data_IF_666747623782
#
_entry.id   IF_666747623782
#
_cell.length_a   1.000
_cell.length_b   1.000
_cell.length_c   1.000
_cell.angle_alpha   90.00
_cell.angle_beta   90.00
_cell.angle_gamma   90.00
#
_symmetry.space_group_name_H-M   'P 1'
#
loop_
_entity.id
_entity.type
_entity.pdbx_description
1 polymer ?
#
# COMPACT_ATOMS: atom_id res chain seq x y z
N UNK A 1 21.87 -19.56 -19.72
CA UNK A 1 21.07 -19.74 -18.57
C UNK A 1 19.94 -18.90 -18.53
N UNK A 2 19.24 -19.62 -18.17
CA UNK A 2 17.25 -19.24 -18.42
C UNK A 2 17.32 -18.31 -16.86
N UNK A 3 16.23 -17.50 -16.99
CA UNK A 3 15.58 -16.62 -15.95
C UNK A 3 15.37 -17.59 -14.18
N UNK A 4 15.15 -18.79 -14.98
CA UNK A 4 14.95 -19.81 -13.57
C UNK A 4 15.76 -20.42 -13.08
N UNK A 5 17.18 -20.50 -13.68
CA UNK A 5 18.47 -21.08 -13.37
C UNK A 5 19.23 -19.82 -12.55
N UNK A 6 18.96 -18.52 -13.07
CA UNK A 6 19.48 -17.58 -12.33
C UNK A 6 19.05 -17.01 -11.26
N UNK A 7 17.57 -17.47 -10.97
CA UNK A 7 16.34 -17.51 -9.72
C UNK A 7 16.49 -18.47 -8.89
N UNK A 8 16.78 -19.60 -9.22
CA UNK A 8 17.21 -21.03 -8.40
C UNK A 8 18.75 -20.91 -7.96
N UNK A 9 19.91 -19.90 -8.34
CA UNK A 9 21.21 -20.26 -8.00
C UNK A 9 21.20 -18.66 -6.63
N UNK A 10 20.16 -17.87 -6.67
CA UNK A 10 19.91 -16.86 -5.28
C UNK A 10 19.50 -17.45 -4.15
N UNK A 11 20.16 -17.25 -3.26
CA UNK A 11 19.78 -17.37 -2.04
C UNK A 11 18.93 -16.87 -0.88
N UNK A 12 17.82 -16.57 -1.19
CA UNK A 12 17.05 -15.80 -0.89
C UNK A 12 16.66 -15.32 0.34
N UNK A 13 17.70 -16.79 1.40
CA UNK A 13 17.74 -16.95 2.75
C UNK A 13 18.95 -16.21 3.19
N UNK A 14 19.86 -15.59 2.58
CA UNK A 14 21.10 -15.10 2.88
C UNK A 14 20.94 -14.04 3.64
N UNK A 15 21.08 -14.25 5.23
CA UNK A 15 21.36 -12.95 6.33
C UNK A 15 22.47 -12.11 6.03
N UNK A 16 22.31 -10.81 5.67
CA UNK A 16 23.05 -9.91 5.88
C UNK A 16 22.87 -8.56 6.61
N UNK A 17 23.78 -7.74 7.20
CA UNK A 17 23.48 -6.56 7.51
C UNK A 17 23.13 -6.02 6.78
N UNK A 18 22.04 -5.05 6.88
CA UNK A 18 21.42 -3.94 5.70
C UNK A 18 22.82 -2.71 5.68
N UNK A 19 22.79 -2.55 4.12
CA UNK A 19 24.00 -1.47 3.44
C UNK A 19 22.98 -0.49 2.99
N UNK A 20 24.45 0.72 2.81
CA UNK A 20 23.54 1.94 2.22
C UNK A 20 23.37 1.80 0.67
N UNK A 21 24.43 0.51 0.27
CA UNK A 21 24.47 0.44 -1.07
C UNK A 21 23.57 -0.73 -1.69
N UNK A 22 22.39 -1.27 -0.68
CA UNK A 22 21.09 -1.71 -1.03
C UNK A 22 20.53 -0.88 -1.73
N UNK A 23 20.39 0.24 -0.97
CA UNK A 23 19.23 1.73 -1.79
C UNK A 23 19.42 1.50 -3.56
N UNK A 24 20.67 0.65 -3.74
CA UNK A 24 21.01 1.30 -5.53
C UNK A 24 20.11 0.78 -6.02
N UNK A 25 18.86 -0.65 -5.62
CA UNK A 25 18.04 -1.16 -6.33
C UNK A 25 16.50 -0.03 -6.22
N UNK A 26 16.85 0.99 -5.86
CA UNK A 26 15.30 1.76 -5.14
C UNK A 26 15.01 2.24 -6.58
N UNK A 27 16.17 3.26 -7.43
CA UNK A 27 16.02 3.97 -8.69
C UNK A 27 15.81 2.73 -9.50
N UNK A 28 15.90 1.58 -9.35
CA UNK A 28 15.65 0.23 -10.54
C UNK A 28 14.21 0.68 -10.52
N UNK A 29 13.80 0.33 -9.73
CA UNK A 29 12.48 0.30 -9.00
C UNK A 29 11.28 1.44 -9.59
N UNK A 30 11.76 2.21 -8.82
CA UNK A 30 10.95 3.32 -9.20
C UNK A 30 10.63 3.84 -10.92
N UNK A 31 11.78 3.07 -11.75
CA UNK A 31 12.05 3.34 -12.86
C UNK A 31 10.73 2.52 -14.07
N UNK A 32 11.22 1.01 -13.13
CA UNK A 32 10.60 -0.42 -13.29
C UNK A 32 8.72 -0.35 -13.19
N UNK A 33 8.41 0.51 -12.10
CA UNK A 33 6.77 0.68 -12.00
C UNK A 33 6.10 1.79 -12.94
N UNK A 34 6.56 2.80 -13.15
CA UNK A 34 6.12 3.71 -14.66
C UNK A 34 5.98 3.10 -15.55
N UNK A 35 7.36 2.06 -16.21
CA UNK A 35 7.56 1.42 -17.33
C UNK A 35 6.78 0.40 -17.86
N UNK A 36 5.96 -0.74 -16.51
CA UNK A 36 5.36 -1.72 -16.39
C UNK A 36 3.55 -1.15 -16.33
N UNK A 37 3.54 0.06 -16.20
CA UNK A 37 2.51 0.71 -15.92
C UNK A 37 1.61 1.56 -17.51
N UNK A 38 2.73 1.89 -17.77
CA UNK A 38 2.69 2.18 -19.62
C UNK A 38 2.66 1.01 -20.42
N UNK A 39 2.96 0.19 -20.48
CA UNK A 39 2.77 -0.90 -21.25
C UNK A 39 1.12 -1.80 -20.80
N UNK A 40 0.94 -1.68 -19.84
CA UNK A 40 -0.28 -2.52 -19.20
C UNK A 40 -1.27 -1.34 -19.50
N UNK A 41 -1.34 -0.08 -19.68
CA UNK A 41 -2.52 1.04 -19.86
C UNK A 41 -2.31 0.47 -21.42
N UNK A 42 -1.53 0.80 -22.18
CA UNK A 42 -1.63 0.75 -23.93
C UNK A 42 -2.27 -0.56 -24.39
N UNK A 43 -1.93 -1.84 -23.68
CA UNK A 43 -1.85 -3.36 -24.21
C UNK A 43 -2.86 -3.73 -23.72
N UNK A 44 -3.41 -3.37 -22.26
CA UNK A 44 -4.17 -4.68 -21.17
C UNK A 44 -5.42 -2.90 -20.80
N UNK A 45 -4.87 -2.71 -19.96
CA UNK A 45 -6.33 -1.81 -19.11
C UNK A 45 -7.15 -0.96 -20.09
N UNK A 46 -6.50 0.14 -21.49
CA UNK A 46 -7.23 0.41 -22.32
C UNK A 46 -8.41 -0.50 -22.87
N UNK A 47 -7.75 -1.76 -23.35
CA UNK A 47 -8.63 -2.51 -23.89
C UNK A 47 -9.79 -3.17 -23.34
N UNK A 48 -9.02 -3.85 -21.96
CA UNK A 48 -9.94 -4.46 -20.84
C UNK A 48 -11.37 -2.81 -20.71
N UNK A 49 -10.98 -1.95 -20.78
CA UNK A 49 -11.55 -1.24 -19.94
C UNK A 49 -12.78 -0.25 -20.98
N UNK A 50 -12.28 -0.56 -22.00
CA UNK A 50 -13.08 -0.05 -22.98
C UNK A 50 -14.36 -1.06 -23.50
N UNK A 51 -13.84 -2.55 -23.40
CA UNK A 51 -14.29 -3.56 -23.48
C UNK A 51 -15.61 -3.93 -22.05
N UNK A 52 -15.30 -3.33 -21.42
CA UNK A 52 -16.17 -3.97 -19.80
C UNK A 52 -17.36 -2.59 -19.60
N UNK A 53 -16.85 -1.55 -20.17
CA UNK A 53 -17.50 -0.14 -19.99
C UNK A 53 -18.35 -0.04 -21.21
N UNK A 54 -17.94 -0.08 -22.59
CA UNK A 54 -18.85 0.05 -23.52
C UNK A 54 -19.42 -0.62 -24.09
N UNK A 55 -19.38 -2.39 -23.94
CA UNK A 55 -20.14 -3.37 -24.30
C UNK A 55 -21.74 -3.59 -24.20
N UNK A 56 -22.11 -2.44 -23.06
CA UNK A 56 -23.37 -2.47 -23.25
C UNK A 56 -24.20 -0.99 -23.73
N UNK A 57 -24.83 -1.27 -24.87
CA UNK A 57 -25.02 -0.94 -26.27
C UNK A 57 -25.41 1.06 -25.83
N UNK A 58 -24.97 1.47 -27.09
CA UNK A 58 -25.75 2.93 -27.64
C UNK A 58 -25.28 4.44 -27.24
N UNK A 59 -24.51 5.15 -27.99
CA UNK A 59 -24.77 6.13 -28.62
C UNK A 59 -25.76 7.72 -27.54
N UNK A 60 -24.42 8.35 -27.30
CA UNK A 60 -24.86 9.79 -27.96
C UNK A 60 -23.66 10.82 -27.63
N UNK A 61 -22.75 11.45 -28.55
CA UNK A 61 -22.14 11.56 -29.13
C UNK A 61 -21.74 13.18 -28.46
N UNK A 62 -20.78 13.28 -27.72
CA UNK A 62 -19.58 14.60 -27.50
C UNK A 62 -19.90 15.06 -26.08
N UNK A 63 -20.70 15.08 -25.08
CA UNK A 63 -20.76 15.26 -24.02
C UNK A 63 -20.40 13.87 -23.12
N UNK A 64 -20.83 12.73 -23.36
CA UNK A 64 -20.26 11.46 -23.15
C UNK A 64 -19.30 10.97 -23.30
N UNK A 65 -18.72 11.80 -24.18
CA UNK A 65 -17.14 11.18 -25.09
C UNK A 65 -16.64 11.93 -23.96
N UNK A 66 -16.49 12.67 -23.57
CA UNK A 66 -15.62 13.55 -22.33
C UNK A 66 -15.67 12.75 -21.10
N UNK A 67 -16.89 12.50 -20.35
CA UNK A 67 -17.24 11.42 -19.27
C UNK A 67 -16.79 10.21 -19.46
N UNK A 68 -16.96 9.48 -20.43
CA UNK A 68 -16.24 8.28 -20.83
C UNK A 68 -15.02 8.26 -21.16
N UNK A 69 -13.96 9.22 -21.34
CA UNK A 69 -12.78 9.70 -21.07
C UNK A 69 -12.40 9.16 -19.78
N UNK A 70 -13.18 10.35 -19.03
CA UNK A 70 -12.59 10.37 -17.41
C UNK A 70 -12.75 8.74 -17.10
N UNK A 71 -14.25 8.02 -17.07
CA UNK A 71 -14.49 6.76 -16.60
C UNK A 71 -12.97 5.29 -17.13
N UNK A 72 -13.01 6.24 -18.16
CA UNK A 72 -11.62 5.06 -18.51
C UNK A 72 -10.72 5.25 -17.95
N UNK A 73 -9.82 6.50 -17.71
CA UNK A 73 -8.69 7.12 -16.94
C UNK A 73 -8.66 6.71 -15.73
N UNK A 74 -9.65 6.72 -15.20
CA UNK A 74 -10.36 6.42 -13.46
C UNK A 74 -9.93 5.11 -13.41
N UNK A 75 -11.02 4.15 -14.48
CA UNK A 75 -10.67 2.74 -14.21
C UNK A 75 -9.00 2.00 -14.81
N UNK A 76 -8.58 2.93 -15.40
CA UNK A 76 -6.75 2.81 -15.52
C UNK A 76 -6.29 2.82 -14.44
N UNK A 77 -6.18 4.11 -13.86
CA UNK A 77 -5.88 4.18 -12.84
C UNK A 77 -5.57 3.23 -11.60
N UNK A 78 -7.47 3.05 -11.61
CA UNK A 78 -7.41 1.60 -10.64
C UNK A 78 -7.09 0.35 -10.60
N UNK A 79 -6.80 -0.04 -12.07
CA UNK A 79 -6.32 -1.18 -12.44
C UNK A 79 -4.66 -1.65 -12.33
N UNK A 80 -4.05 -0.09 -12.55
CA UNK A 80 -2.58 0.02 -12.05
C UNK A 80 -2.54 -0.35 -10.49
N UNK A 81 -3.21 0.34 -9.95
CA UNK A 81 -3.24 0.31 -8.50
C UNK A 81 -3.84 -0.95 -7.85
N UNK A 82 -4.69 -2.00 -8.61
CA UNK A 82 -5.06 -3.11 -8.11
C UNK A 82 -3.79 -4.18 -8.31
N UNK A 83 -3.14 -4.07 -9.50
CA UNK A 83 -2.29 -5.11 -9.95
C UNK A 83 -1.06 -4.60 -9.34
N UNK A 84 -0.49 -3.53 -8.68
CA UNK A 84 0.62 -3.18 -7.64
C UNK A 84 0.04 -3.85 -6.39
N UNK A 85 -0.83 -3.44 -5.67
CA UNK A 85 -1.45 -4.08 -4.42
C UNK A 85 -1.16 -5.69 -4.10
N UNK A 86 -2.24 -5.95 -5.47
CA UNK A 86 -2.10 -7.57 -5.45
C UNK A 86 -0.38 -8.23 -5.63
N UNK A 87 0.20 -7.66 -6.48
CA UNK A 87 1.80 -8.88 -6.81
C UNK A 87 2.65 -7.68 -5.26
N UNK A 88 2.44 -7.12 -4.65
CA UNK A 88 2.66 -6.10 -3.29
C UNK A 88 2.67 -7.37 -2.11
N UNK A 89 1.06 -7.29 -2.16
CA UNK A 89 0.40 -8.36 -1.27
C UNK A 89 0.94 -9.90 -1.03
N UNK A 90 0.96 -10.14 -2.52
CA UNK A 90 1.80 -11.59 -3.02
C UNK A 90 3.29 -11.85 -2.41
N UNK A 91 4.18 -11.00 -2.42
CA UNK A 91 5.08 -10.72 -2.49
C UNK A 91 5.53 -10.75 -0.92
N UNK A 92 4.82 -9.79 0.08
CA UNK A 92 4.98 -9.18 1.30
C UNK A 92 4.49 -10.78 2.37
N UNK A 93 3.53 -11.76 2.04
CA UNK A 93 3.00 -12.61 2.33
C UNK A 93 4.20 -13.85 2.02
N UNK A 94 4.72 -14.34 0.88
CA UNK A 94 5.84 -14.97 0.27
C UNK A 94 6.90 -14.57 1.33
N UNK A 95 6.90 -13.83 1.59
CA UNK A 95 8.48 -13.08 2.42
C UNK A 95 7.81 -13.20 3.38
N UNK A 96 7.10 -13.22 4.25
CA UNK A 96 7.05 -12.80 5.33
C UNK A 96 6.40 -14.45 6.49
N UNK A 97 5.44 -15.03 5.38
CA UNK A 97 3.97 -16.16 6.46
C UNK A 97 5.29 -17.35 6.70
N UNK A 98 6.40 -17.61 6.34
CA UNK A 98 6.99 -18.99 6.99
C UNK A 98 8.49 -18.54 7.77
N UNK A 99 7.96 -16.89 8.24
CA UNK A 99 9.43 -16.40 9.21
C UNK A 99 8.42 -16.39 10.67
N UNK A 100 9.33 -16.69 11.63
CA UNK A 100 9.01 -16.69 13.15
C UNK A 100 8.13 -15.83 13.70
N UNK A 101 8.41 -14.54 13.08
CA UNK A 101 7.84 -13.35 13.75
C UNK A 101 6.61 -12.91 12.48
N UNK A 102 5.93 -13.48 11.87
CA UNK A 102 4.19 -13.12 11.14
C UNK A 102 3.34 -13.71 12.41
N UNK A 103 3.72 -14.57 13.24
CA UNK A 103 3.14 -14.98 14.28
C UNK A 103 2.97 -14.53 15.92
N UNK A 104 4.48 -14.30 16.27
CA UNK A 104 4.92 -13.60 17.96
C UNK A 104 5.63 -12.53 17.36
N UNK A 105 4.91 -11.40 17.79
CA UNK A 105 5.83 -10.39 17.64
C UNK A 105 7.17 -9.86 18.25
N UNK A 106 7.39 -10.76 19.11
CA UNK A 106 8.45 -10.70 20.39
C UNK A 106 10.05 -11.64 19.11
N UNK A 107 9.40 -11.63 18.13
CA UNK A 107 10.34 -12.18 17.27
C UNK A 107 10.82 -10.91 16.25
N UNK A 108 10.28 -10.16 16.39
CA UNK A 108 10.47 -8.81 15.54
C UNK A 108 12.19 -8.09 16.08
N UNK A 109 11.97 -8.75 17.69
CA UNK A 109 13.30 -7.95 18.26
C UNK A 109 14.54 -8.81 18.33
N UNK A 110 13.84 -10.34 18.77
CA UNK A 110 14.82 -11.35 18.80
C UNK A 110 14.95 -12.28 17.97
N UNK A 111 16.15 -12.36 17.34
CA UNK A 111 16.46 -13.05 16.10
C UNK A 111 17.02 -14.52 16.69
N UNK A 112 17.57 -15.54 15.76
CA UNK A 112 18.54 -16.76 15.95
C UNK A 112 19.97 -16.56 16.73
N UNK A 113 19.89 -17.30 17.66
CA UNK A 113 21.35 -17.01 18.69
C UNK A 113 21.45 -15.79 19.32
N UNK A 114 22.00 -15.18 19.07
CA UNK A 114 22.31 -13.75 19.53
C UNK A 114 21.70 -12.73 19.49
N UNK A 115 21.21 -12.70 18.28
CA UNK A 115 20.93 -11.56 17.43
C UNK A 115 19.24 -10.90 18.07
N UNK A 116 19.77 -9.47 18.54
CA UNK A 116 19.02 -8.54 19.42
C UNK A 116 18.53 -7.13 18.68
N UNK A 117 17.56 -6.59 18.21
CA UNK A 117 17.68 -5.48 17.89
C UNK A 117 18.51 -4.28 18.82
N UNK A 118 19.37 -4.03 18.59
CA UNK A 118 19.28 -3.40 16.90
C UNK A 118 19.99 -3.93 15.81
N UNK A 119 21.76 -5.01 16.48
CA UNK A 119 22.12 -6.15 16.15
C UNK A 119 21.61 -7.06 15.37
N UNK A 120 20.44 -6.98 14.52
CA UNK A 120 20.12 -7.87 13.57
C UNK A 120 20.33 -7.92 12.23
N UNK A 121 20.24 -9.09 11.58
CA UNK A 121 21.06 -9.52 10.06
C UNK A 121 19.66 -9.53 9.47
N UNK A 122 19.27 -9.29 7.99
CA UNK A 122 18.29 -9.21 7.17
C UNK A 122 18.45 -10.26 6.05
N UNK A 123 17.03 -10.78 5.81
CA UNK A 123 17.42 -11.79 4.44
C UNK A 123 17.34 -10.82 3.28
N UNK A 124 17.70 -11.43 2.70
CA UNK A 124 17.96 -11.00 1.29
C UNK A 124 16.87 -10.96 0.58
N UNK A 125 15.25 -12.22 0.85
CA UNK A 125 14.14 -11.52 0.10
C UNK A 125 13.20 -10.52 1.11
N UNK A 126 14.21 -10.03 2.32
CA UNK A 126 13.34 -8.91 2.95
C UNK A 126 13.79 -7.41 2.35
N UNK A 127 14.75 -7.99 2.11
CA UNK A 127 15.66 -6.45 1.53
C UNK A 127 15.02 -6.28 0.12
N UNK A 128 14.36 -7.44 -0.69
CA UNK A 128 13.72 -7.77 -2.14
C UNK A 128 12.36 -6.69 -1.95
N UNK A 129 12.12 -7.06 -1.10
CA UNK A 129 10.62 -6.22 -0.57
C UNK A 129 10.84 -5.06 -0.26
N UNK A 130 11.63 -4.53 0.29
CA UNK A 130 11.74 -3.72 0.92
C UNK A 130 11.98 -2.30 -0.39
N UNK A 131 12.97 -2.84 -1.54
CA UNK A 131 13.51 -2.22 -2.82
C UNK A 131 12.00 -2.02 -3.40
N UNK A 132 11.44 -3.16 -3.79
CA UNK A 132 10.57 -3.00 -4.49
C UNK A 132 8.79 -2.34 -3.85
N UNK A 133 8.94 -2.00 -2.45
CA UNK A 133 7.85 -1.12 -2.40
C UNK A 133 8.35 0.17 -2.17
N UNK A 134 9.47 0.29 -1.44
CA UNK A 134 10.13 1.69 -1.74
C UNK A 134 10.32 2.23 -2.94
N UNK A 135 10.60 1.16 -4.03
CA UNK A 135 10.56 2.21 -5.15
C UNK A 135 9.05 2.54 -5.81
N UNK A 136 8.25 1.73 -4.97
CA UNK A 136 6.88 2.00 -5.61
C UNK A 136 6.28 3.08 -4.95
N UNK A 137 6.61 3.70 -3.36
CA UNK A 137 6.26 4.60 -2.78
C UNK A 137 6.90 6.14 -3.27
N UNK A 138 8.52 5.72 -3.54
CA UNK A 138 8.84 7.21 -4.30
C UNK A 138 8.41 7.22 -5.94
N UNK A 139 7.95 6.41 -6.44
CA UNK A 139 7.18 6.51 -7.67
C UNK A 139 6.23 6.84 -7.36
N UNK A 140 5.07 6.57 -6.58
CA UNK A 140 4.17 6.83 -6.32
C UNK A 140 3.66 8.38 -5.97
N UNK A 141 4.68 9.09 -5.62
CA UNK A 141 4.62 10.25 -5.00
C UNK A 141 4.91 11.17 -6.27
N UNK A 142 5.78 10.57 -7.04
CA UNK A 142 6.03 11.52 -8.15
C UNK A 142 4.16 11.40 -9.04
N UNK A 143 3.88 10.40 -9.50
CA UNK A 143 2.59 10.08 -10.18
C UNK A 143 1.47 10.82 -9.04
N UNK A 144 1.86 11.36 -8.18
CA UNK A 144 0.74 11.92 -7.31
C UNK A 144 0.25 13.48 -7.41
N UNK A 145 2.01 14.14 -7.90
CA UNK A 145 2.20 15.08 -8.11
C UNK A 145 1.89 15.29 -9.26
N UNK A 146 2.46 14.61 -10.58
CA UNK A 146 2.17 15.11 -11.83
C UNK A 146 1.18 14.09 -12.76
N UNK A 147 0.39 13.18 -11.96
CA UNK A 147 0.13 12.32 -13.26
C UNK A 147 -1.47 11.82 -12.67
N UNK A 148 -1.48 11.51 -11.04
CA UNK A 148 -3.01 11.26 -10.82
C UNK A 148 -3.55 11.76 -10.70
N UNK A 149 -5.06 11.96 -10.74
CA UNK A 149 -6.39 13.01 -10.79
C UNK A 149 -6.03 12.84 -9.45
N UNK A 150 -5.97 14.08 -8.97
CA UNK A 150 -6.38 15.16 -7.66
C UNK A 150 -7.58 14.92 -6.94
N UNK A 151 -7.45 14.38 -5.35
CA UNK A 151 -9.27 14.14 -4.67
C UNK A 151 -9.06 15.61 -3.77
N UNK A 152 -10.38 15.55 -2.85
CA UNK A 152 -10.33 16.28 -1.87
C UNK A 152 -9.42 15.74 -1.05
N UNK A 153 -8.89 15.04 -0.87
CA UNK A 153 -8.41 14.44 0.33
C UNK A 153 -6.62 14.35 0.27
N UNK A 154 -6.00 15.18 -1.25
CA UNK A 154 -4.57 14.89 -2.07
C UNK A 154 -3.94 14.97 -0.92
N UNK A 155 -4.00 16.22 0.11
CA UNK A 155 -3.12 16.56 1.05
C UNK A 155 -2.71 15.44 2.19
N UNK A 156 -3.74 15.09 2.54
CA UNK A 156 -3.81 13.41 3.49
C UNK A 156 -3.26 12.58 3.02
N UNK A 157 -3.61 12.08 1.52
CA UNK A 157 -2.87 10.87 0.66
C UNK A 157 -1.65 11.83 0.38
N UNK A 158 -0.48 12.51 0.15
CA UNK A 158 0.27 12.83 0.23
C UNK A 158 1.29 12.98 1.52
N UNK A 159 0.35 12.94 2.23
CA UNK A 159 1.08 13.22 3.39
C UNK A 159 1.71 11.65 4.20
N UNK A 160 0.44 11.11 4.08
CA UNK A 160 0.89 9.32 4.11
C UNK A 160 1.79 8.93 3.30
N UNK A 161 1.88 8.95 1.96
CA UNK A 161 2.95 8.35 1.22
C UNK A 161 4.22 8.95 1.28
N UNK A 162 4.10 10.35 1.97
CA UNK A 162 5.18 10.91 2.43
C UNK A 162 6.16 10.01 3.79
N UNK A 163 4.93 9.71 4.57
CA UNK A 163 5.17 9.10 5.80
C UNK A 163 6.04 7.78 5.91
N UNK A 164 4.81 6.95 5.08
CA UNK A 164 4.80 6.07 4.19
C UNK A 164 6.76 5.23 3.73
N UNK A 165 6.90 6.21 3.02
CA UNK A 165 8.31 6.07 2.14
C UNK A 165 9.35 6.98 3.35
N UNK A 166 9.37 7.12 4.13
CA UNK A 166 10.21 8.12 5.71
C UNK A 166 10.18 6.57 6.27
N UNK A 167 8.57 5.86 6.79
CA UNK A 167 8.91 4.72 7.75
C UNK A 167 9.76 3.40 6.95
N UNK A 168 9.79 3.40 5.31
CA UNK A 168 10.33 2.23 4.87
C UNK A 168 11.67 2.56 5.02
N UNK A 169 12.20 3.63 4.53
CA UNK A 169 13.60 4.02 4.62
C UNK A 169 14.63 3.80 5.68
N UNK A 170 13.65 4.64 7.15
CA UNK A 170 14.36 4.26 8.76
C UNK A 170 14.02 3.41 9.01
N UNK A 171 13.10 2.15 8.41
CA UNK A 171 12.91 1.16 9.36
C UNK A 171 14.06 -0.03 8.51
N UNK A 172 14.16 0.33 7.48
CA UNK A 172 15.50 -0.17 6.76
C UNK A 172 16.68 -0.31 7.49
N UNK A 173 17.15 1.17 7.80
CA UNK A 173 18.57 1.64 7.94
C UNK A 173 18.31 1.28 10.04
N UNK A 174 17.51 1.45 10.47
CA UNK A 174 17.09 1.02 11.86
C UNK A 174 16.86 -0.43 11.80
N UNK A 175 16.97 -1.26 11.06
CA UNK A 175 16.67 -2.55 11.33
C UNK A 175 15.51 -3.43 11.97
N UNK A 176 14.28 -2.36 11.57
CA UNK A 176 12.74 -2.88 12.22
C UNK A 176 12.11 -3.66 10.73
N UNK A 177 13.12 -4.30 10.07
CA UNK A 177 12.48 -4.98 8.64
C UNK A 177 11.66 -6.19 9.01
N UNK A 178 11.57 -6.60 10.12
CA UNK A 178 10.78 -7.64 10.39
C UNK A 178 9.52 -7.14 10.76
N UNK A 179 9.00 -6.20 11.42
CA UNK A 179 8.27 -5.56 11.84
C UNK A 179 7.79 -4.69 10.94
N UNK A 180 8.40 -4.15 10.11
CA UNK A 180 8.25 -3.36 8.74
C UNK A 180 7.07 -4.23 7.82
N UNK A 181 7.83 -5.47 7.72
CA UNK A 181 7.09 -6.55 6.47
C UNK A 181 6.06 -7.12 7.03
N UNK A 182 5.75 -7.38 8.36
CA UNK A 182 4.21 -7.05 8.35
C UNK A 182 3.24 -5.93 8.39
N UNK A 183 4.20 -4.92 8.44
CA UNK A 183 3.07 -3.32 8.02
C UNK A 183 2.74 -3.87 6.52
N UNK A 184 3.39 -4.21 5.86
CA UNK A 184 3.36 -3.89 4.24
C UNK A 184 2.15 -4.31 4.15
N UNK A 185 2.25 -5.86 4.75
CA UNK A 185 1.20 -6.76 4.34
C UNK A 185 0.05 -6.60 4.89
N UNK A 186 -0.34 -5.49 5.99
CA UNK A 186 -1.64 -5.85 6.66
C UNK A 186 -2.37 -4.66 5.95
N UNK A 187 -1.32 -3.66 4.86
CA UNK A 187 -1.82 -2.54 4.35
C UNK A 187 -2.39 -2.54 3.20
N UNK A 188 -1.30 -3.25 2.45
CA UNK A 188 -1.69 -3.61 0.97
C UNK A 188 -3.18 -4.45 0.64
N UNK A 189 -3.12 -5.43 1.33
CA UNK A 189 -4.52 -6.43 1.26
C UNK A 189 -5.72 -5.93 1.04
N UNK A 190 -5.91 -4.98 1.61
CA UNK A 190 -7.54 -4.44 1.78
C UNK A 190 -7.35 -3.56 0.47
N UNK A 191 -6.28 -2.95 0.29
CA UNK A 191 -6.77 -2.11 -0.91
C UNK A 191 -6.94 -2.61 -2.43
N UNK A 192 -6.37 -3.93 -2.02
CA UNK A 192 -6.88 -4.76 -3.69
C UNK A 192 -8.34 -4.51 -3.79
N UNK A 193 -9.17 -4.88 -2.79
CA UNK A 193 -10.45 -5.04 -2.88
C UNK A 193 -11.11 -3.48 -3.24
N UNK A 194 -10.61 -2.33 -2.35
CA UNK A 194 -11.07 -0.91 -2.89
C UNK A 194 -10.71 -0.95 -4.63
N UNK A 195 -9.69 -1.30 -5.00
CA UNK A 195 -9.43 -0.85 -6.92
C UNK A 195 -10.44 -1.86 -7.65
N UNK A 196 -10.81 -3.16 -6.82
CA UNK A 196 -11.52 -3.72 -7.40
C UNK A 196 -13.25 -3.25 -7.51
N UNK A 197 -13.56 -3.03 -6.26
CA UNK A 197 -14.55 -1.65 -6.26
C UNK A 197 -15.37 -1.00 -7.37
N UNK A 198 -13.76 0.03 -7.16
CA UNK A 198 -13.56 1.05 -8.07
C UNK A 198 -13.82 0.64 -9.87
N UNK A 199 -13.20 -0.28 -9.88
CA UNK A 199 -12.89 -0.60 -11.43
C UNK A 199 -14.30 -1.55 -11.83
N UNK A 200 -15.46 -2.00 -10.74
CA UNK A 200 -16.01 -2.29 -10.65
C UNK A 200 -17.18 -1.34 -11.07
N UNK A 201 -17.20 -0.43 -10.09
CA UNK A 201 -18.22 1.13 -10.45
C UNK A 201 -18.32 1.54 -11.52
N UNK A 202 -16.79 2.02 -12.27
CA UNK A 202 -16.79 2.49 -13.53
C UNK A 202 -16.99 1.52 -14.72
N UNK A 203 -17.41 -0.10 -14.28
CA UNK A 203 -17.63 -0.25 -15.62
C UNK A 203 -19.24 -0.73 -15.37
N UNK A 204 -19.87 -0.40 -14.52
CA UNK A 204 -21.60 -0.40 -14.01
C UNK A 204 -21.85 -1.64 -13.38
N UNK A 205 -20.86 -2.75 -12.64
CA UNK A 205 -20.72 -3.66 -12.20
C UNK A 205 -21.20 -3.76 -11.07
N UNK A 206 -22.86 -2.89 -10.74
CA UNK A 206 -22.97 -2.39 -9.49
C UNK A 206 -23.31 -3.53 -8.57
N UNK A 207 -23.07 -4.68 -8.43
CA UNK A 207 -22.96 -5.92 -7.62
C UNK A 207 -21.67 -6.10 -7.11
N UNK A 208 -20.74 -6.31 -7.80
CA UNK A 208 -19.58 -6.39 -8.05
C UNK A 208 -18.89 -5.44 -6.91
N UNK A 209 -18.79 -4.03 -7.19
CA UNK A 209 -18.72 -3.27 -6.71
C UNK A 209 -19.24 -3.14 -5.19
N UNK A 210 -20.68 -2.97 -5.37
CA UNK A 210 -20.90 -3.37 -3.67
C UNK A 210 -20.48 -4.20 -2.58
N UNK A 211 -20.08 -5.63 -3.63
CA UNK A 211 -19.56 -6.72 -2.44
C UNK A 211 -17.62 -6.39 -2.17
N UNK A 212 -17.30 -5.86 -3.09
CA UNK A 212 -16.03 -5.75 -3.08
C UNK A 212 -15.91 -4.24 -2.21
N UNK A 213 -16.74 -3.34 -1.61
CA UNK A 213 -16.46 -2.36 -0.73
C UNK A 213 -16.76 -2.70 0.16
N UNK A 214 -18.18 -3.85 0.60
CA UNK A 214 -17.92 -4.34 2.01
C UNK A 214 -16.72 -5.32 2.42
N UNK A 215 -16.28 -6.03 1.32
CA UNK A 215 -14.68 -6.93 1.96
C UNK A 215 -13.79 -5.75 2.20
N UNK A 216 -13.82 -4.25 1.34
CA UNK A 216 -12.75 -3.52 1.53
C UNK A 216 -13.06 -2.92 2.82
N UNK A 217 -14.24 -2.68 3.39
CA UNK A 217 -14.79 -2.39 5.05
C UNK A 217 -14.45 -3.21 5.96
N UNK A 218 -14.77 -4.10 5.69
CA UNK A 218 -14.36 -5.66 6.61
C UNK A 218 -12.77 -5.79 6.76
N UNK A 219 -12.15 -5.51 5.73
CA UNK A 219 -10.62 -6.22 5.82
C UNK A 219 -9.74 -4.57 6.02
N UNK A 220 -9.98 -3.47 6.12
CA UNK A 220 -9.55 -2.01 6.49
C UNK A 220 -9.80 -2.10 8.18
N UNK A 221 -11.31 -2.44 8.82
CA UNK A 221 -11.74 -3.01 10.42
C UNK A 221 -10.71 -3.49 11.00
N UNK A 222 -10.54 -4.70 10.31
CA UNK A 222 -9.88 -6.13 10.63
C UNK A 222 -8.26 -5.80 10.83
N UNK A 223 -7.64 -5.32 9.58
CA UNK A 223 -6.02 -5.21 9.44
C UNK A 223 -5.29 -3.67 10.13
N UNK A 224 -6.42 -3.03 9.61
CA UNK A 224 -5.55 -1.62 10.36
C UNK A 224 -6.34 -0.92 11.41
N UNK A 225 -7.23 -1.27 11.86
CA UNK A 225 -7.54 -0.65 13.02
C UNK A 225 -8.05 -1.79 14.24
N UNK A 226 -7.66 -3.24 13.87
CA UNK A 226 -7.52 -4.26 15.02
C UNK A 226 -6.42 -4.66 15.26
N UNK A 227 -6.03 -5.70 14.36
CA UNK A 227 -4.14 -5.97 13.81
C UNK A 227 -2.94 -5.03 14.06
N UNK A 228 -3.35 -3.79 13.05
CA UNK A 228 -2.19 -3.15 13.19
C UNK A 228 -2.19 -2.25 14.58
N UNK A 229 -2.76 -1.42 15.47
CA UNK A 229 -2.58 -1.53 16.90
C UNK A 229 -2.33 -2.22 17.59
N UNK A 230 -2.95 -3.17 17.97
CA UNK A 230 -2.84 -4.10 18.75
C UNK A 230 -1.76 -5.45 19.02
N UNK A 231 -1.08 -5.87 17.65
CA UNK A 231 0.14 -6.36 17.58
C UNK A 231 1.05 -5.51 17.04
N UNK A 232 1.12 -4.58 15.94
CA UNK A 232 2.19 -4.30 15.75
C UNK A 232 2.80 -2.36 16.25
N UNK A 233 1.57 -1.59 17.32
CA UNK A 233 2.18 -0.66 18.14
C UNK A 233 2.27 -0.88 19.28
N UNK A 234 1.22 -2.17 19.48
CA UNK A 234 1.49 -3.03 20.90
C UNK A 234 3.33 -3.08 21.37
N UNK A 235 3.82 -4.19 19.91
CA UNK A 235 5.21 -4.82 20.06
C UNK A 235 6.32 -3.46 19.95
N UNK A 236 5.99 -2.54 19.07
CA UNK A 236 6.79 -1.57 18.71
C UNK A 236 6.98 0.12 19.93
N UNK A 237 6.08 -0.25 20.66
CA UNK A 237 5.79 0.64 22.03
C UNK A 237 6.72 -0.14 23.16
N UNK A 238 6.22 -1.39 23.64
CA UNK A 238 6.23 -1.77 24.50
C UNK A 238 7.11 -2.78 24.76
N UNK A 239 7.11 -4.02 23.92
CA UNK A 239 7.81 -5.17 23.44
C UNK A 239 9.59 -4.79 23.52
N UNK A 240 9.36 -3.75 22.21
CA UNK A 240 10.89 -3.62 22.05
C UNK A 240 12.04 -2.75 23.25
N UNK A 241 10.85 -2.04 24.23
CA UNK A 241 11.64 -1.55 25.36
C UNK A 241 12.20 -2.13 26.55
N UNK A 242 11.01 -3.47 26.17
CA UNK A 242 11.48 -4.50 27.16
C UNK A 242 12.56 -5.27 26.92
N UNK A 243 13.05 -5.32 25.38
CA UNK A 243 14.44 -6.14 24.93
C UNK A 243 15.46 -5.37 24.68
N UNK A 244 15.21 -3.97 24.83
CA UNK A 244 16.62 -3.00 24.29
C UNK A 244 17.37 -3.05 25.62
N UNK A 245 18.59 -3.28 24.99
CA UNK A 245 19.84 -3.04 26.13
C UNK A 245 20.25 -1.17 26.03
N UNK A 246 19.44 -0.99 27.51
CA UNK A 246 19.60 0.36 27.59
C UNK A 246 20.75 1.29 28.17
N UNK A 247 21.46 -0.10 28.34
CA UNK A 247 23.06 0.23 28.79
C UNK A 247 24.62 0.41 27.25
N UNK A 248 24.17 -0.74 26.66
CA UNK A 248 24.67 -0.84 25.06
C UNK A 248 23.99 0.14 24.44
N UNK A 249 23.20 0.51 24.20
CA UNK A 249 22.74 1.64 23.11
C UNK A 249 22.21 3.11 23.64
N UNK A 250 22.76 3.69 24.40
CA UNK A 250 22.33 4.69 25.43
C UNK A 250 21.66 6.23 24.91
N UNK A 251 22.11 6.42 23.68
CA UNK A 251 21.73 7.74 22.99
C UNK A 251 20.89 7.17 21.62
N UNK A 252 21.50 6.11 21.12
CA UNK A 252 20.56 5.84 19.07
C UNK A 252 19.45 5.04 19.64
N UNK A 253 19.13 4.19 20.42
CA UNK A 253 18.29 3.61 20.69
C UNK A 253 16.82 4.40 21.40
N UNK A 254 16.64 5.27 22.12
CA UNK A 254 15.71 6.22 22.24
C UNK A 254 15.20 7.19 21.18
N UNK A 255 15.77 7.42 20.44
CA UNK A 255 16.05 8.31 19.24
C UNK A 255 15.26 7.45 17.77
N UNK A 256 15.60 6.66 17.71
CA UNK A 256 15.00 5.66 16.56
C UNK A 256 13.35 5.39 17.25
N UNK A 257 14.04 4.87 18.58
CA UNK A 257 12.13 4.54 19.11
C UNK A 257 11.17 5.10 18.97
N UNK A 258 11.66 6.68 19.34
CA UNK A 258 10.51 7.86 19.21
C UNK A 258 10.14 8.18 17.83
N UNK A 259 10.96 8.27 16.70
CA UNK A 259 10.77 8.59 16.07
C UNK A 259 9.73 7.34 14.87
N UNK A 260 10.03 6.43 14.94
CA UNK A 260 9.67 5.56 14.27
C UNK A 260 8.01 5.13 15.24
N UNK A 261 8.16 5.48 15.88
CA UNK A 261 6.96 5.27 16.45
C UNK A 261 5.66 6.41 16.74
N UNK A 262 6.18 7.52 16.29
CA UNK A 262 5.60 8.73 16.44
C UNK A 262 5.20 8.51 14.46
N UNK A 263 6.17 8.35 13.80
CA UNK A 263 5.50 8.41 12.41
C UNK A 263 4.50 6.64 12.19
N UNK A 264 4.48 5.90 12.55
CA UNK A 264 3.35 4.37 12.95
C UNK A 264 2.36 5.15 13.45
N UNK A 265 2.31 5.59 14.59
CA UNK A 265 0.84 6.82 15.55
C UNK A 265 0.54 7.41 14.49
N UNK A 266 0.75 8.59 13.64
CA UNK A 266 0.40 8.97 12.30
C UNK A 266 -0.27 8.63 11.42
N UNK A 267 0.07 6.90 11.27
CA UNK A 267 -0.55 6.06 10.06
C UNK A 267 -1.82 6.15 11.06
N UNK A 268 -1.42 5.26 12.00
CA UNK A 268 -2.84 5.03 12.72
C UNK A 268 -3.98 6.05 12.85
N UNK A 269 -3.64 7.51 12.67
CA UNK A 269 -4.59 8.68 12.78
C UNK A 269 -5.23 8.67 11.30
N UNK A 270 -4.39 8.41 10.45
CA UNK A 270 -4.62 8.62 8.97
C UNK A 270 -5.65 7.73 8.88
N UNK A 271 -5.27 6.41 9.53
CA UNK A 271 -6.34 5.35 9.34
C UNK A 271 -7.75 5.23 9.81
N UNK A 272 -7.74 6.04 10.93
CA UNK A 272 -9.26 6.46 11.61
C UNK A 272 -9.19 7.31 11.01
N UNK A 273 -9.29 8.61 10.63
CA UNK A 273 -9.50 9.44 9.29
C UNK A 273 -10.15 9.06 8.12
N UNK A 274 -9.67 8.17 7.36
CA UNK A 274 -10.28 7.51 6.21
C UNK A 274 -11.44 6.53 7.29
N UNK A 275 -11.15 6.18 8.08
CA UNK A 275 -12.45 4.71 8.75
C UNK A 275 -13.86 5.56 8.77
N UNK A 276 -13.46 6.78 8.75
CA UNK A 276 -14.65 7.86 9.15
C UNK A 276 -15.33 8.06 8.01
N UNK A 277 -14.81 8.27 7.06
CA UNK A 277 -15.07 8.33 5.70
C UNK A 277 -15.51 7.11 5.04
N UNK A 278 -15.03 6.14 5.39
CA UNK A 278 -15.76 4.90 4.77
C UNK A 278 -16.70 4.56 5.42
N UNK A 279 -17.18 4.76 6.93
CA UNK A 279 -18.02 4.65 7.54
C UNK A 279 -19.58 5.46 7.21
N UNK A 280 -19.13 6.68 6.67
CA UNK A 280 -20.17 7.42 6.08
C UNK A 280 -20.35 7.07 4.49
N UNK A 281 -20.14 6.52 3.84
CA UNK A 281 -20.30 5.59 2.91
C UNK A 281 -20.64 4.61 2.96
N UNK A 282 -20.62 3.88 3.87
CA UNK A 282 -21.30 2.61 4.11
C UNK A 282 -23.17 2.91 4.71
N UNK A 283 -22.93 4.05 5.48
CA UNK A 283 -24.37 4.25 6.19
C UNK A 283 -25.07 4.55 5.21
N UNK A 284 -24.76 5.19 3.79
CA UNK A 284 -25.23 6.19 2.80
C UNK A 284 -25.43 4.77 2.04
N UNK A 285 -24.87 3.74 1.85
CA UNK A 285 -25.18 2.82 0.83
C UNK A 285 -26.04 1.62 1.22
N UNK A 286 -26.09 2.26 2.75
CA UNK A 286 -27.27 1.17 3.61
C UNK A 286 -28.75 1.72 3.14
N UNK A 287 -28.73 3.09 3.32
CA UNK A 287 -29.68 4.44 3.09
C UNK A 287 -30.52 3.63 2.03
N UNK A 288 -29.74 3.83 0.78
CA UNK A 288 -29.99 3.53 -0.69
C UNK A 288 -29.75 2.18 -1.10
N UNK A 289 -30.38 1.51 -0.01
CA UNK A 289 -31.00 -0.08 -0.40
C UNK A 289 -29.77 -0.86 -1.14
N UNK A 290 -29.02 -0.76 -0.51
CA UNK A 290 -27.02 -1.13 -1.11
C UNK A 290 -26.72 -1.01 -2.33
N UNK A 291 -27.30 0.35 -2.88
CA UNK A 291 -26.37 1.08 -4.03
C UNK A 291 -25.16 1.98 -3.92
N UNK A 292 -24.23 1.73 -4.26
CA UNK A 292 -22.85 2.13 -3.90
C UNK A 292 -22.86 3.66 -4.77
N UNK A 293 -23.17 4.79 -3.58
CA UNK A 293 -23.06 5.94 -3.67
C UNK A 293 -21.48 6.74 -4.62
N UNK A 294 -21.37 7.62 -5.12
CA UNK A 294 -19.96 7.94 -5.20
C UNK A 294 -19.41 8.27 -4.25
N UNK A 295 -17.98 8.35 -4.91
CA UNK A 295 -16.92 8.71 -3.39
C UNK A 295 -16.84 10.00 -3.08
N UNK A 296 -16.87 10.29 -1.99
CA UNK A 296 -17.33 11.88 -1.31
C UNK A 296 -15.95 12.53 -1.09
N UNK A 297 -15.17 11.58 -1.51
CA UNK A 297 -14.04 12.77 -1.91
C UNK A 297 -13.61 13.00 -3.71
N UNK A 298 -14.50 12.65 -4.42
CA UNK A 298 -14.17 12.92 -5.33
C UNK A 298 -15.45 13.81 -6.37
N UNK A 299 -16.00 14.75 -5.24
CA UNK A 299 -17.26 15.68 -5.91
C UNK A 299 -16.42 17.14 -6.21
N UNK A 300 -15.01 16.96 -5.52
CA UNK A 300 -14.08 18.36 -5.94
C UNK A 300 -14.14 18.94 -7.50
N UNK A 301 -14.43 18.08 -8.45
CA UNK A 301 -14.18 18.19 -9.69
C UNK A 301 -15.45 18.57 -10.87
N UNK A 302 -16.66 18.95 -9.95
CA UNK A 302 -18.38 19.17 -10.52
C UNK A 302 -18.53 20.51 -10.25
N UNK A 303 -18.22 21.19 -9.31
CA UNK A 303 -18.50 22.36 -8.84
C UNK A 303 -17.55 23.78 -9.57
N UNK A 304 -16.42 23.44 -11.01
CA UNK A 304 -15.47 24.43 -11.51
C UNK A 304 -16.37 24.55 -12.68
N UNK A 305 -17.01 24.10 -13.11
CA UNK A 305 -17.72 24.26 -14.78
C UNK A 305 -19.08 25.13 -14.66
N UNK A 306 -19.19 25.77 -13.79
CA UNK A 306 -20.35 26.68 -13.24
C UNK A 306 -20.45 27.88 -12.71
N UNK A 307 -19.09 28.68 -13.00
CA UNK A 307 -19.02 30.30 -12.82
C UNK A 307 -18.15 30.55 -13.89
N UNK A 308 -18.49 30.59 -15.08
CA UNK A 308 -17.40 31.91 -16.22
C UNK A 308 -18.82 32.01 -17.44
#
# INVERSE_FOLDING_TARGET
MGIVDVLNSINFEHESYPTYGDFAALPVFAIFFPTVRFFLDRLVFERVGRWLIFNKGQQKLDVETDDRNKKIRKFKESAWKCVYYLSAEILALAVTYNEPWATNTNNFWIGPGDQRWPDQKMKLKLKGLYMYTGGFYTYSIFALIFWETRRSDFGVSMGHHVATAILIAMSYICRFARAGSVVLALHDASDVFLEVGKMSKYSGAEALASFSFILFVISWVLLRLIYYPFWILWSTSYEVVQTLDKEKHVKEGPMYYYVFNTLLFCLLVLHVYWWVLMYRMLVKQIQDRGKLSDDVRSDSDSDKEHED
#
